data_IF_585838533675
#
_entry.id   IF_585838533675
#
_cell.length_a   1.000
_cell.length_b   1.000
_cell.length_c   1.000
_cell.angle_alpha   90.00
_cell.angle_beta   90.00
_cell.angle_gamma   90.00
#
_symmetry.space_group_name_H-M   'P 1'
#
loop_
_entity.id
_entity.type
_entity.pdbx_description
1 polymer ?
#
# COMPACT_ATOMS: atom_id res chain seq x y z
N UNK A 1 -100.16 3.15 15.73
CA UNK A 1 -100.32 4.19 16.09
C UNK A 1 -99.83 3.76 17.65
N UNK A 2 -98.63 4.50 18.18
CA UNK A 2 -99.04 6.40 18.41
C UNK A 2 -99.01 6.53 20.01
N UNK A 3 -97.96 6.31 20.84
CA UNK A 3 -97.73 6.70 22.39
C UNK A 3 -96.71 6.37 23.27
N UNK A 4 -95.47 7.10 22.46
CA UNK A 4 -95.01 9.01 23.57
C UNK A 4 -94.64 8.02 24.69
N UNK A 5 -92.82 8.48 25.36
CA UNK A 5 -93.21 9.32 26.25
C UNK A 5 -92.06 8.51 27.44
N UNK A 6 -90.93 8.99 27.72
CA UNK A 6 -90.16 9.41 29.22
C UNK A 6 -89.61 7.90 29.68
N UNK A 7 -88.30 8.02 30.03
CA UNK A 7 -87.41 8.99 30.89
C UNK A 7 -85.93 8.50 30.64
N UNK A 8 -85.16 9.65 30.46
CA UNK A 8 -83.86 9.47 30.82
C UNK A 8 -82.79 8.36 31.68
N UNK A 9 -81.86 8.76 31.26
CA UNK A 9 -80.33 8.94 31.84
C UNK A 9 -79.90 7.63 32.97
N UNK A 10 -79.07 6.94 32.64
CA UNK A 10 -77.48 6.88 33.36
C UNK A 10 -76.41 6.28 32.74
N UNK A 11 -75.62 6.85 32.95
CA UNK A 11 -73.91 6.87 32.34
C UNK A 11 -73.23 5.52 32.85
N UNK A 12 -72.91 4.18 31.83
CA UNK A 12 -71.81 3.94 32.15
C UNK A 12 -70.53 4.42 30.88
N UNK A 13 -69.37 4.78 30.81
CA UNK A 13 -68.27 4.84 30.20
C UNK A 13 -67.55 3.68 30.66
N UNK A 14 -67.68 2.82 29.61
CA UNK A 14 -66.13 1.94 29.75
C UNK A 14 -65.29 2.46 28.56
N UNK A 15 -64.32 3.58 29.26
CA UNK A 15 -63.52 3.42 28.27
C UNK A 15 -62.30 2.18 29.10
N UNK A 16 -62.54 1.17 28.09
CA UNK A 16 -61.24 0.18 28.04
C UNK A 16 -59.77 0.65 27.71
N UNK A 17 -59.17 0.78 28.44
CA UNK A 17 -57.90 1.14 28.54
C UNK A 17 -56.82 0.37 27.62
N UNK A 18 -56.43 0.37 26.40
CA UNK A 18 -56.33 -0.26 25.32
C UNK A 18 -54.62 -0.69 25.50
N UNK A 19 -53.70 -1.07 26.34
CA UNK A 19 -52.71 -1.73 26.64
C UNK A 19 -52.04 -1.02 25.15
N UNK A 20 -51.31 -0.22 24.72
CA UNK A 20 -50.19 -0.09 24.01
C UNK A 20 -48.98 -1.03 23.91
N UNK A 21 -49.12 -1.91 23.31
CA UNK A 21 -47.88 -2.96 23.50
C UNK A 21 -46.77 -2.04 22.91
N UNK A 22 -45.91 -1.60 23.39
CA UNK A 22 -44.95 -1.01 23.34
C UNK A 22 -43.22 -1.97 22.53
N UNK A 23 -43.93 -3.24 22.57
CA UNK A 23 -42.82 -4.27 22.08
C UNK A 23 -42.41 -4.55 20.52
N UNK A 24 -43.44 -4.11 20.12
CA UNK A 24 -43.29 -4.28 17.97
C UNK A 24 -42.60 -3.54 18.20
N UNK A 25 -42.06 -2.75 18.12
CA UNK A 25 -40.38 -1.36 17.23
C UNK A 25 -39.55 -2.01 17.78
N UNK A 26 -38.87 -2.72 19.09
CA UNK A 26 -37.94 -3.32 19.35
C UNK A 26 -37.76 -4.60 18.53
N UNK A 27 -38.52 -5.00 18.17
CA UNK A 27 -38.87 -6.37 17.22
C UNK A 27 -38.00 -6.68 15.41
N UNK A 28 -38.61 -5.27 15.09
CA UNK A 28 -38.63 -4.70 13.49
C UNK A 28 -37.13 -4.17 13.48
N UNK A 29 -36.53 -3.93 14.35
CA UNK A 29 -34.93 -3.46 14.28
C UNK A 29 -33.92 -4.30 14.17
N UNK A 30 -34.28 -5.48 14.94
CA UNK A 30 -33.14 -6.15 14.84
C UNK A 30 -33.07 -7.54 13.51
N UNK A 31 -34.38 -7.31 12.94
CA UNK A 31 -34.71 -8.14 12.13
C UNK A 31 -34.20 -7.83 10.49
N UNK A 32 -33.98 -6.14 10.70
CA UNK A 32 -34.21 -5.41 9.55
C UNK A 32 -32.29 -5.43 9.14
N UNK A 33 -31.99 -4.52 10.54
CA UNK A 33 -30.39 -4.96 10.57
C UNK A 33 -29.35 -6.74 10.28
N UNK A 34 -30.50 -7.45 10.88
CA UNK A 34 -30.10 -9.11 10.19
C UNK A 34 -30.16 -8.96 8.55
N UNK A 35 -31.15 -8.55 8.09
CA UNK A 35 -31.57 -8.64 6.68
C UNK A 35 -30.68 -7.69 5.78
N UNK A 36 -30.06 -6.27 6.41
CA UNK A 36 -28.88 -5.64 5.97
C UNK A 36 -27.16 -6.51 5.85
N UNK A 37 -27.20 -7.11 7.23
CA UNK A 37 -26.48 -8.15 6.89
C UNK A 37 -25.69 -9.30 6.11
N UNK A 38 -26.84 -9.92 6.15
CA UNK A 38 -26.72 -10.84 4.69
C UNK A 38 -26.56 -10.32 3.18
N UNK A 39 -27.79 -9.01 3.00
CA UNK A 39 -27.15 -8.61 1.72
C UNK A 39 -25.86 -8.43 1.53
N UNK A 40 -24.86 -7.51 2.31
CA UNK A 40 -23.77 -7.04 2.56
C UNK A 40 -23.24 -8.40 2.37
N UNK A 41 -23.12 -9.47 3.16
CA UNK A 41 -22.31 -10.32 2.43
C UNK A 41 -22.36 -10.87 1.47
N UNK A 42 -23.53 -10.93 0.40
CA UNK A 42 -23.93 -11.00 -1.13
C UNK A 42 -23.30 -10.05 -1.45
N UNK A 43 -23.20 -8.72 -1.27
CA UNK A 43 -23.12 -7.21 -1.81
C UNK A 43 -21.67 -6.78 -1.02
N UNK A 44 -20.37 -7.05 -0.89
CA UNK A 44 -19.27 -6.88 0.02
C UNK A 44 -18.88 -5.37 -0.45
N UNK A 45 -18.55 -5.13 -1.22
CA UNK A 45 -18.65 -4.23 -1.83
C UNK A 45 -19.60 -2.56 -1.84
N UNK A 46 -20.35 -2.74 -1.40
CA UNK A 46 -21.97 -2.24 -1.10
C UNK A 46 -21.70 -1.29 0.15
N UNK A 47 -20.92 0.04 -0.23
CA UNK A 47 -20.54 1.34 0.62
C UNK A 47 -21.69 1.92 1.41
N UNK A 48 -22.34 1.63 0.64
CA UNK A 48 -23.81 2.79 1.01
C UNK A 48 -24.17 1.92 1.94
N UNK A 49 -24.74 0.60 1.54
CA UNK A 49 -25.25 -0.63 2.38
C UNK A 49 -24.08 -0.57 4.15
N UNK A 50 -23.35 -0.46 3.76
CA UNK A 50 -22.48 -0.71 4.92
C UNK A 50 -22.48 0.87 5.90
N UNK A 51 -22.75 1.76 5.09
CA UNK A 51 -22.96 3.23 6.21
C UNK A 51 -24.32 2.78 7.03
N UNK A 52 -25.74 2.47 6.05
CA UNK A 52 -26.75 1.82 6.75
C UNK A 52 -26.54 1.09 7.89
N UNK A 53 -25.93 -0.22 7.74
CA UNK A 53 -25.80 -1.16 8.60
C UNK A 53 -24.32 -0.19 10.09
N UNK A 54 -23.79 0.28 9.69
CA UNK A 54 -22.81 0.92 10.75
C UNK A 54 -24.35 1.96 11.64
N UNK A 55 -24.52 2.69 11.30
CA UNK A 55 -25.92 3.50 11.75
C UNK A 55 -26.88 2.69 12.67
N UNK A 56 -27.64 1.86 12.12
CA UNK A 56 -28.17 0.82 12.50
C UNK A 56 -27.62 0.15 13.78
N UNK A 57 -26.85 -0.36 13.60
CA UNK A 57 -25.83 -0.93 14.58
C UNK A 57 -25.71 0.00 15.85
N UNK A 58 -25.63 1.09 15.71
CA UNK A 58 -25.05 2.27 16.97
C UNK A 58 -26.88 2.54 17.38
N UNK A 59 -27.93 2.73 16.64
CA UNK A 59 -28.90 3.15 16.81
C UNK A 59 -29.63 1.95 18.08
N UNK A 60 -29.21 0.49 17.94
CA UNK A 60 -29.86 -0.72 18.69
C UNK A 60 -29.87 -0.28 19.64
N UNK A 61 -30.51 -1.20 20.53
CA UNK A 61 -30.24 -1.44 22.23
C UNK A 61 -30.84 -2.65 22.87
N UNK A 62 -30.07 -3.48 23.08
CA UNK A 62 -28.40 -3.25 23.28
C UNK A 62 -28.06 -3.49 22.45
N UNK A 63 -27.14 -2.73 21.81
CA UNK A 63 -26.01 -2.48 21.02
C UNK A 63 -25.48 -3.89 20.32
N UNK A 64 -25.40 -4.39 19.38
CA UNK A 64 -24.97 -5.66 18.48
C UNK A 64 -23.89 -6.07 19.26
N UNK A 65 -23.85 -7.74 19.82
CA UNK A 65 -22.90 -8.48 20.54
C UNK A 65 -21.64 -8.35 19.16
N UNK A 66 -20.16 -7.39 19.17
CA UNK A 66 -19.17 -8.05 18.72
C UNK A 66 -18.58 -10.28 18.48
N UNK A 67 -18.62 -10.37 17.47
CA UNK A 67 -18.11 -11.83 17.39
C UNK A 67 -17.22 -12.12 17.59
N UNK A 68 -16.81 -12.98 18.04
CA UNK A 68 -15.11 -13.63 18.54
C UNK A 68 -14.36 -13.60 17.79
N UNK A 69 -14.82 -14.07 15.87
CA UNK A 69 -14.03 -13.66 14.96
C UNK A 69 -13.80 -12.34 14.78
N UNK A 70 -14.57 -12.07 14.94
CA UNK A 70 -14.61 -10.16 14.48
C UNK A 70 -12.66 -9.80 15.08
N UNK A 71 -13.29 -10.28 16.94
CA UNK A 71 -11.55 -9.72 17.56
C UNK A 71 -10.59 -10.24 17.16
N UNK A 72 -10.87 -11.70 16.99
CA UNK A 72 -9.62 -12.60 16.67
C UNK A 72 -8.84 -11.58 15.65
N UNK A 73 -9.22 -11.47 14.73
CA UNK A 73 -9.08 -10.82 13.33
C UNK A 73 -8.25 -9.56 13.51
N UNK A 74 -8.91 -8.54 14.08
CA UNK A 74 -8.66 -7.47 15.10
C UNK A 74 -7.11 -7.29 15.84
N UNK A 75 -7.15 -8.62 16.68
CA UNK A 75 -6.35 -8.67 17.38
C UNK A 75 -5.30 -9.25 16.59
N UNK A 76 -5.31 -10.44 15.63
CA UNK A 76 -4.13 -10.69 14.46
C UNK A 76 -3.55 -9.13 13.97
N UNK A 77 -4.62 -8.51 13.64
CA UNK A 77 -4.40 -7.14 12.84
C UNK A 77 -2.74 -6.14 13.86
N UNK A 78 -3.53 -5.90 15.11
CA UNK A 78 -2.77 -4.97 15.86
C UNK A 78 -1.33 -6.27 15.99
N UNK A 79 -1.02 -7.61 15.93
CA UNK A 79 0.42 -8.04 16.39
C UNK A 79 0.95 -8.04 14.82
N UNK A 80 0.28 -7.66 13.49
CA UNK A 80 1.01 -7.72 12.41
C UNK A 80 1.71 -5.90 12.12
N UNK A 81 0.92 -5.08 12.49
CA UNK A 81 1.30 -4.05 12.84
C UNK A 81 2.47 -3.86 13.91
N UNK A 82 2.62 -4.37 14.72
CA UNK A 82 3.97 -4.80 15.59
C UNK A 82 4.94 -5.48 14.98
N UNK A 83 4.74 -6.48 14.22
CA UNK A 83 5.84 -7.11 13.08
C UNK A 83 6.37 -6.05 11.92
N UNK A 84 5.48 -5.00 11.59
CA UNK A 84 5.84 -4.48 10.42
C UNK A 84 6.75 -4.02 10.45
N UNK A 85 8.22 -4.32 9.22
CA UNK A 85 9.44 -3.69 9.29
C UNK A 85 9.15 -2.09 8.23
N UNK A 86 8.01 -2.34 7.47
CA UNK A 86 7.78 -1.09 6.08
C UNK A 86 6.39 -0.77 5.75
N UNK A 87 6.11 0.28 4.81
CA UNK A 87 5.16 0.47 4.22
C UNK A 87 4.10 -1.29 3.50
N UNK A 88 5.06 -1.70 3.12
CA UNK A 88 4.33 -3.00 2.25
C UNK A 88 4.29 -4.28 3.39
N UNK A 89 4.56 -4.65 4.76
CA UNK A 89 4.39 -5.33 5.62
C UNK A 89 2.93 -4.52 6.52
N UNK A 90 2.35 -3.71 6.40
CA UNK A 90 1.14 -3.30 6.84
C UNK A 90 0.19 -4.02 6.12
N UNK A 91 0.46 -4.49 4.94
CA UNK A 91 -0.54 -4.79 4.20
C UNK A 91 -1.30 -6.07 5.16
N UNK A 92 -0.90 -6.82 5.45
CA UNK A 92 -1.36 -7.93 6.49
C UNK A 92 -2.13 -7.52 7.40
N UNK A 93 -1.49 -6.52 8.00
CA UNK A 93 -2.25 -5.99 8.88
C UNK A 93 -3.76 -5.58 9.06
N UNK A 94 -3.44 -4.53 7.87
CA UNK A 94 -4.84 -4.59 6.91
C UNK A 94 -5.48 -5.47 6.44
N UNK A 95 -5.62 -6.58 5.92
CA UNK A 95 -6.21 -7.65 5.69
C UNK A 95 -6.70 -8.29 6.97
N UNK A 96 -6.07 -8.54 7.97
CA UNK A 96 -6.94 -8.56 9.08
C UNK A 96 -8.18 -7.57 9.95
N UNK A 97 -6.69 -6.44 9.83
CA UNK A 97 -8.58 -5.07 10.16
C UNK A 97 -9.70 -5.32 9.39
N UNK A 98 -9.80 -5.46 8.23
CA UNK A 98 -10.67 -6.08 7.09
C UNK A 98 -11.59 -7.18 6.95
N UNK A 99 -11.17 -7.92 7.54
CA UNK A 99 -11.92 -9.06 8.23
C UNK A 99 -12.92 -9.16 9.18
N UNK A 100 -12.34 -8.13 10.20
CA UNK A 100 -12.87 -7.63 11.30
C UNK A 100 -13.94 -7.04 10.87
N UNK A 101 -13.64 -5.50 9.98
CA UNK A 101 -15.21 -4.82 9.47
C UNK A 101 -15.88 -5.33 8.68
N UNK A 102 -15.46 -6.67 8.11
CA UNK A 102 -15.94 -7.80 7.50
C UNK A 102 -17.37 -8.47 8.04
N UNK A 103 -16.48 -8.79 9.35
CA UNK A 103 -17.64 -9.78 10.42
C UNK A 103 -17.82 -9.10 11.01
N UNK A 104 -18.11 -7.66 11.61
CA UNK A 104 -18.88 -6.72 12.55
C UNK A 104 -18.41 -5.33 11.77
N UNK A 105 -19.36 -4.83 10.62
CA UNK A 105 -19.55 -3.73 10.08
C UNK A 105 -20.20 -2.49 10.80
N UNK A 106 -20.63 -2.61 12.44
CA UNK A 106 -20.58 -1.75 12.78
C UNK A 106 -19.71 -1.42 14.05
N UNK A 107 -18.41 -2.15 14.09
CA UNK A 107 -17.74 -1.95 14.92
C UNK A 107 -16.49 -1.01 14.62
N UNK A 108 -16.47 0.47 15.41
CA UNK A 108 -15.82 1.36 15.31
C UNK A 108 -14.15 1.28 15.45
N UNK A 109 -13.65 0.68 15.87
CA UNK A 109 -12.27 0.62 17.01
C UNK A 109 -11.79 -0.22 15.47
N UNK A 110 -12.50 -1.64 14.45
CA UNK A 110 -11.85 -1.96 13.34
C UNK A 110 -11.63 -1.20 12.59
N UNK A 111 -12.43 -0.39 12.02
CA UNK A 111 -12.49 1.10 10.99
C UNK A 111 -11.04 1.62 11.90
N UNK A 112 -10.91 2.38 12.47
CA UNK A 112 -9.57 2.74 12.93
C UNK A 112 -8.56 2.51 13.00
N UNK A 113 -8.70 1.09 13.50
CA UNK A 113 -7.45 0.35 12.92
C UNK A 113 -7.03 -0.14 11.67
N UNK A 114 -8.29 0.08 10.77
CA UNK A 114 -7.95 -0.35 9.21
C UNK A 114 -7.17 1.01 8.56
N UNK A 115 -8.04 2.05 8.99
CA UNK A 115 -7.40 3.38 8.52
C UNK A 115 -5.91 3.42 8.81
N UNK A 116 -5.34 3.20 10.19
CA UNK A 116 -4.14 3.67 10.36
C UNK A 116 -3.44 2.96 9.55
N UNK A 117 -3.52 0.90 9.88
CA UNK A 117 -2.94 0.56 8.96
C UNK A 117 -2.45 0.83 7.07
N UNK A 118 -3.74 1.28 7.18
CA UNK A 118 -3.95 1.84 5.27
C UNK A 118 -3.11 3.63 5.51
N UNK A 119 -2.99 4.13 6.03
CA UNK A 119 -2.08 5.70 6.31
C UNK A 119 -0.57 5.00 6.39
N UNK A 120 -0.71 3.62 7.18
CA UNK A 120 1.04 3.68 7.44
C UNK A 120 1.36 2.58 5.82
N UNK A 121 0.85 2.02 4.79
CA UNK A 121 0.51 1.72 3.87
C UNK A 121 0.94 3.06 2.29
N UNK A 122 0.50 4.16 2.93
CA UNK A 122 0.29 5.60 2.24
C UNK A 122 -0.82 5.64 1.68
N UNK A 123 -2.11 4.36 1.82
CA UNK A 123 -3.06 4.69 1.23
C UNK A 123 -3.70 5.58 1.76
N UNK A 124 -3.82 6.68 1.67
CA UNK A 124 -4.26 8.04 1.93
C UNK A 124 -5.78 7.59 1.64
N UNK A 125 -6.48 7.64 0.83
CA UNK A 125 -7.75 7.16 0.03
C UNK A 125 -8.57 6.04 0.61
N UNK A 126 -8.31 4.85 0.98
CA UNK A 126 -8.67 4.07 1.44
C UNK A 126 -9.04 4.29 2.90
N UNK A 127 -7.39 5.36 3.37
CA UNK A 127 -7.76 5.26 4.82
C UNK A 127 -8.81 6.44 5.87
N UNK A 128 -9.28 7.21 4.54
CA UNK A 128 -10.16 8.34 4.60
C UNK A 128 -11.48 8.11 4.37
N UNK A 129 -11.91 6.38 3.66
CA UNK A 129 -13.38 5.93 3.22
C UNK A 129 -13.43 4.99 4.48
N UNK A 130 -12.09 4.80 5.22
CA UNK A 130 -13.20 3.91 6.28
C UNK A 130 -12.86 4.83 7.65
N UNK A 131 -12.02 6.02 7.82
CA UNK A 131 -12.26 7.07 8.90
C UNK A 131 -13.46 7.58 8.68
N UNK A 132 -14.20 7.66 7.59
CA UNK A 132 -15.85 7.88 7.50
C UNK A 132 -16.59 7.25 8.56
N UNK A 133 -16.29 5.38 8.15
CA UNK A 133 -17.26 4.66 8.83
C UNK A 133 -17.02 4.73 10.33
N UNK A 134 -15.93 4.83 10.76
CA UNK A 134 -15.06 5.33 11.99
C UNK A 134 -16.00 6.42 13.01
N UNK A 135 -16.22 7.60 11.98
CA UNK A 135 -17.30 8.50 12.73
C UNK A 135 -18.00 7.92 12.83
N UNK A 136 -18.49 7.45 11.86
CA UNK A 136 -20.54 6.68 11.56
C UNK A 136 -20.51 5.92 13.32
N UNK A 137 -20.26 5.38 13.21
CA UNK A 137 -19.25 4.37 14.14
C UNK A 137 -19.11 4.64 15.84
N UNK A 138 -19.15 5.67 15.81
CA UNK A 138 -18.31 6.44 16.80
C UNK A 138 -19.00 6.77 18.30
N UNK A 139 -18.71 6.32 19.38
CA UNK A 139 -19.81 5.96 20.59
C UNK A 139 -20.07 7.95 21.50
N UNK A 140 -19.20 8.48 21.15
CA UNK A 140 -19.56 9.86 21.71
C UNK A 140 -18.90 10.87 20.63
N UNK A 141 -18.99 12.14 21.21
CA UNK A 141 -18.85 13.30 20.08
C UNK A 141 -17.56 13.42 20.10
N UNK A 142 -17.10 13.25 21.46
CA UNK A 142 -15.19 13.26 21.41
C UNK A 142 -14.72 12.23 20.44
N UNK A 143 -14.80 10.99 20.23
CA UNK A 143 -14.71 10.61 19.78
C UNK A 143 -14.66 10.52 18.06
N UNK A 144 -16.02 11.12 17.56
CA UNK A 144 -16.43 11.79 16.72
C UNK A 144 -15.20 12.87 15.90
N UNK A 145 -15.27 13.80 17.06
CA UNK A 145 -13.97 15.08 16.82
C UNK A 145 -12.45 13.98 16.77
N UNK A 146 -12.04 13.65 17.19
CA UNK A 146 -10.71 12.72 16.95
C UNK A 146 -10.68 12.30 15.74
N UNK A 147 -11.74 11.59 15.53
CA UNK A 147 -12.19 11.39 13.62
C UNK A 147 -11.80 12.54 12.81
N UNK A 148 -12.11 13.64 12.84
CA UNK A 148 -12.59 14.48 12.15
C UNK A 148 -10.86 15.29 12.49
N UNK A 149 -10.64 15.18 13.49
CA UNK A 149 -8.92 16.07 13.57
C UNK A 149 -7.85 15.02 12.90
N UNK A 150 -8.32 13.41 12.81
CA UNK A 150 -7.41 12.92 12.17
C UNK A 150 -7.74 12.80 10.55
N UNK A 151 -8.68 12.76 10.19
CA UNK A 151 -9.04 13.34 8.79
C UNK A 151 -8.52 14.52 8.36
N UNK A 152 -8.24 15.66 8.91
CA UNK A 152 -7.65 17.00 8.33
C UNK A 152 -5.79 16.38 8.14
N UNK A 153 -5.22 15.54 9.15
CA UNK A 153 -4.17 15.12 9.29
C UNK A 153 -4.20 14.55 8.36
N UNK A 154 -4.82 13.28 7.95
CA UNK A 154 -4.73 12.66 6.24
C UNK A 154 -5.00 13.11 5.07
N UNK A 155 -5.52 14.11 5.05
CA UNK A 155 -6.11 14.97 3.86
C UNK A 155 -4.83 16.09 3.28
N UNK A 156 -4.03 16.47 4.14
CA UNK A 156 -2.55 17.13 4.39
C UNK A 156 -1.58 15.97 3.87
N UNK A 157 -1.73 14.98 3.92
CA UNK A 157 -1.05 13.31 3.65
C UNK A 157 -0.95 13.48 2.05
N UNK A 158 -2.02 13.45 2.18
CA UNK A 158 -2.53 12.83 0.27
C UNK A 158 -2.16 13.92 -0.46
N UNK A 159 -2.89 15.07 0.31
CA UNK A 159 -2.40 16.52 -0.77
C UNK A 159 -0.64 16.78 -1.07
N UNK A 160 0.00 16.03 0.37
CA UNK A 160 1.36 16.27 0.04
C UNK A 160 1.57 15.17 -1.21
N UNK A 161 1.22 14.27 -0.87
CA UNK A 161 1.61 12.98 -1.91
C UNK A 161 0.76 13.19 -3.23
N UNK A 162 0.12 13.49 -3.38
CA UNK A 162 -0.12 14.26 -4.72
C UNK A 162 0.67 15.24 -5.38
N UNK A 163 0.96 15.78 -4.42
CA UNK A 163 1.76 17.23 -5.00
C UNK A 163 3.17 16.73 -5.29
N UNK A 164 3.98 15.62 -4.66
CA UNK A 164 4.75 15.06 -5.05
C UNK A 164 4.73 14.38 -6.14
N UNK A 165 3.64 13.22 -6.52
CA UNK A 165 3.36 12.57 -7.58
C UNK A 165 3.45 13.48 -8.73
N UNK A 166 2.79 14.74 -8.85
CA UNK A 166 2.64 15.96 -9.66
C UNK A 166 3.92 16.54 -9.79
N UNK A 167 4.73 16.58 -9.33
CA UNK A 167 6.13 17.20 -9.23
C UNK A 167 7.01 15.80 -9.97
N UNK A 168 6.66 15.01 -9.50
CA UNK A 168 7.63 13.45 -10.10
C UNK A 168 7.14 13.10 -11.59
N UNK A 169 5.87 13.59 -12.12
CA UNK A 169 5.57 13.73 -13.14
C UNK A 169 5.93 14.53 -14.34
N UNK A 170 5.81 15.51 -13.64
CA UNK A 170 6.56 17.04 -14.13
C UNK A 170 8.07 16.79 -14.48
N UNK A 171 8.90 16.44 -13.22
CA UNK A 171 10.46 16.16 -13.75
C UNK A 171 10.96 15.27 -14.03
N UNK A 172 9.77 14.03 -14.19
CA UNK A 172 10.80 12.75 -14.41
C UNK A 172 10.00 12.01 -15.19
N UNK A 173 8.58 12.18 -15.83
CA UNK A 173 7.67 11.50 -16.19
C UNK A 173 8.30 10.87 -17.72
N UNK A 174 9.13 11.28 -18.34
CA UNK A 174 9.93 11.04 -18.79
C UNK A 174 10.46 9.63 -18.71
N UNK A 175 10.80 9.39 -17.45
CA UNK A 175 11.47 8.98 -17.03
C UNK A 175 10.89 7.35 -16.87
N UNK A 176 9.31 7.30 -16.66
CA UNK A 176 8.28 6.19 -16.61
C UNK A 176 8.41 5.48 -17.90
N UNK A 177 8.09 4.32 -17.32
CA UNK A 177 7.64 3.17 -18.31
C UNK A 177 9.09 1.61 -18.40
N UNK A 178 8.61 1.31 -19.15
CA UNK A 178 9.43 0.25 -19.76
C UNK A 178 11.03 0.37 -20.46
N UNK A 179 12.12 -0.01 -19.76
CA UNK A 179 13.33 0.35 -20.54
C UNK A 179 14.36 -1.34 -21.22
N UNK A 180 14.72 -1.03 -21.66
CA UNK A 180 15.58 -2.19 -22.35
C UNK A 180 16.97 -1.68 -21.62
N UNK A 181 17.62 -3.09 -20.98
CA UNK A 181 19.13 -2.54 -20.33
C UNK A 181 20.25 -3.73 -21.25
N UNK A 182 20.77 -2.73 -21.89
CA UNK A 182 22.02 -3.56 -22.20
C UNK A 182 23.17 -3.33 -21.66
N UNK A 183 24.11 -4.52 -21.10
CA UNK A 183 25.42 -4.43 -19.82
C UNK A 183 26.30 -3.98 -21.43
N UNK A 184 27.78 -3.70 -21.04
CA UNK A 184 28.68 -4.00 -21.99
C UNK A 184 29.97 -4.27 -20.86
N UNK A 185 30.99 -4.77 -21.04
CA UNK A 185 31.96 -4.98 -20.43
C UNK A 185 33.10 -5.42 -20.77
N UNK A 186 34.10 -3.95 -20.79
CA UNK A 186 35.27 -3.55 -22.01
C UNK A 186 36.39 -4.30 -20.92
N UNK A 187 37.30 -5.08 -21.04
CA UNK A 187 38.68 -5.11 -20.66
C UNK A 187 39.70 -4.83 -21.37
N UNK A 188 40.26 -3.19 -20.80
CA UNK A 188 41.39 -2.30 -21.45
C UNK A 188 42.82 -3.20 -21.90
N UNK A 189 42.53 -4.54 -21.34
CA UNK A 189 43.93 -5.15 -22.11
C UNK A 189 43.53 -6.19 -22.79
N UNK A 190 42.54 -7.23 -23.02
CA UNK A 190 42.36 -7.81 -23.75
C UNK A 190 41.69 -7.55 -25.10
N UNK A 191 41.23 -6.42 -24.85
CA UNK A 191 40.67 -5.98 -26.04
C UNK A 191 38.79 -6.89 -26.25
N UNK A 192 38.97 -7.40 -25.32
CA UNK A 192 37.59 -8.27 -25.07
C UNK A 192 36.38 -7.23 -24.60
N UNK A 193 35.31 -7.79 -25.32
CA UNK A 193 33.97 -7.41 -25.26
C UNK A 193 33.12 -8.33 -24.54
N UNK A 194 32.92 -8.36 -22.84
CA UNK A 194 31.82 -9.11 -22.54
C UNK A 194 30.35 -8.38 -22.45
N UNK A 195 29.58 -8.68 -23.68
CA UNK A 195 28.57 -7.84 -23.55
C UNK A 195 27.78 -8.68 -23.28
N UNK A 196 26.52 -8.55 -22.08
CA UNK A 196 25.16 -9.31 -22.05
C UNK A 196 24.47 -9.20 -23.53
N UNK A 197 24.24 -10.35 -23.79
CA UNK A 197 23.68 -10.72 -25.41
C UNK A 197 22.20 -10.50 -25.34
N UNK A 198 21.00 -10.77 -24.07
CA UNK A 198 19.89 -10.49 -24.58
C UNK A 198 19.59 -9.13 -22.92
N UNK A 199 18.83 -7.86 -23.75
CA UNK A 199 18.48 -7.22 -23.10
C UNK A 199 17.27 -7.34 -21.86
N UNK A 200 17.67 -6.83 -20.82
CA UNK A 200 16.80 -7.25 -19.71
C UNK A 200 15.70 -5.75 -20.09
N UNK A 201 14.53 -6.50 -19.21
CA UNK A 201 13.76 -5.37 -19.09
C UNK A 201 13.76 -4.51 -17.72
N UNK A 202 13.69 -3.41 -17.67
CA UNK A 202 13.46 -2.93 -16.35
C UNK A 202 12.67 -2.03 -16.14
N UNK A 203 12.04 -1.75 -14.36
CA UNK A 203 10.68 -1.18 -14.94
C UNK A 203 11.52 -0.23 -13.47
N UNK A 204 10.55 1.43 -14.20
CA UNK A 204 11.07 2.56 -13.41
C UNK A 204 9.47 2.35 -12.11
N UNK A 205 10.23 2.56 -10.76
CA UNK A 205 8.90 3.57 -9.80
C UNK A 205 9.79 4.28 -8.94
N UNK A 206 8.83 4.59 -8.18
CA UNK A 206 9.12 5.91 -7.14
C UNK A 206 9.46 5.42 -5.80
N UNK A 207 10.92 5.48 -5.23
CA UNK A 207 11.20 4.92 -4.01
C UNK A 207 10.50 6.09 -2.49
N UNK A 208 10.54 5.36 -1.65
CA UNK A 208 10.21 6.07 -0.19
C UNK A 208 10.90 7.33 -0.21
N UNK A 209 11.97 7.93 -0.93
CA UNK A 209 12.78 9.22 -0.56
C UNK A 209 12.23 9.67 -1.62
N UNK A 210 11.33 9.46 -2.97
CA UNK A 210 10.77 10.41 -4.09
C UNK A 210 11.92 10.23 -5.13
N UNK A 211 12.91 9.42 -4.99
CA UNK A 211 14.00 8.85 -6.43
C UNK A 211 13.00 8.24 -6.72
N UNK A 212 13.87 7.78 -8.31
CA UNK A 212 13.78 6.96 -9.23
C UNK A 212 14.39 5.66 -8.98
N UNK A 213 13.52 4.48 -8.93
CA UNK A 213 14.24 3.38 -8.88
C UNK A 213 14.07 2.51 -10.47
N UNK A 214 14.86 1.98 -10.98
CA UNK A 214 15.21 1.32 -12.57
C UNK A 214 15.08 0.07 -11.60
N UNK A 215 14.55 -0.84 -11.40
CA UNK A 215 15.19 -2.53 -11.44
C UNK A 215 14.91 -3.45 -12.09
N UNK A 216 16.35 -4.15 -12.33
CA UNK A 216 16.62 -4.84 -13.52
C UNK A 216 16.72 -6.07 -12.97
N UNK A 217 16.23 -7.33 -12.70
CA UNK A 217 16.50 -8.35 -12.91
C UNK A 217 17.21 -9.14 -13.97
N UNK A 218 18.49 -9.60 -13.88
CA UNK A 218 19.55 -10.32 -14.60
C UNK A 218 20.14 -11.87 -13.91
N UNK A 219 19.46 -12.73 -14.98
CA UNK A 219 20.10 -13.93 -14.69
C UNK A 219 21.81 -13.74 -15.64
N UNK A 220 22.72 -13.99 -14.46
CA UNK A 220 23.92 -14.06 -14.79
C UNK A 220 24.58 -15.15 -14.76
N UNK A 221 25.80 -15.91 -15.30
CA UNK A 221 26.26 -16.71 -15.46
C UNK A 221 27.80 -16.15 -14.65
N UNK A 222 27.64 -16.79 -12.99
CA UNK A 222 28.83 -16.31 -12.39
C UNK A 222 29.65 -17.40 -12.86
N UNK A 223 31.33 -17.32 -12.99
CA UNK A 223 32.57 -18.37 -13.11
C UNK A 223 32.80 -18.33 -11.90
N UNK A 224 32.69 -19.62 -11.03
CA UNK A 224 33.59 -19.90 -9.95
C UNK A 224 34.92 -19.98 -10.43
N UNK A 225 35.74 -18.84 -9.88
CA UNK A 225 37.41 -18.81 -9.75
C UNK A 225 37.87 -19.73 -8.64
N UNK A 226 37.77 -21.25 -8.31
CA UNK A 226 38.29 -22.00 -7.84
C UNK A 226 39.26 -22.95 -8.30
N UNK A 227 40.22 -22.99 -7.43
CA UNK A 227 41.30 -24.39 -7.82
C UNK A 227 41.35 -25.32 -8.97
N UNK A 228 40.86 -25.49 -9.90
CA UNK A 228 40.89 -26.58 -10.81
C UNK A 228 39.99 -26.76 -11.28
N UNK A 229 38.95 -26.21 -11.26
CA UNK A 229 37.70 -26.56 -12.32
C UNK A 229 37.02 -25.25 -12.54
N UNK A 230 36.67 -24.45 -14.08
CA UNK A 230 35.87 -23.63 -14.47
C UNK A 230 34.26 -24.16 -13.68
N UNK A 231 33.80 -24.11 -12.82
CA UNK A 231 32.44 -24.10 -12.79
C UNK A 231 31.42 -22.61 -13.02
N UNK A 232 30.58 -22.91 -14.09
CA UNK A 232 29.78 -21.65 -14.35
C UNK A 232 28.41 -22.21 -13.52
N UNK A 233 27.88 -21.21 -12.69
CA UNK A 233 26.86 -21.14 -12.07
C UNK A 233 25.69 -20.39 -12.46
N UNK A 234 24.55 -20.65 -12.81
CA UNK A 234 23.15 -19.45 -13.16
C UNK A 234 23.23 -18.92 -11.73
N UNK A 235 23.53 -17.44 -11.37
CA UNK A 235 23.39 -16.59 -10.26
C UNK A 235 22.15 -15.09 -10.81
N UNK A 236 21.20 -15.34 -10.25
CA UNK A 236 20.31 -13.87 -10.32
C UNK A 236 21.11 -13.08 -9.58
N UNK A 237 21.46 -11.90 -10.91
CA UNK A 237 21.63 -10.51 -9.83
C UNK A 237 20.91 -9.71 -10.23
N UNK A 238 20.09 -8.92 -9.27
CA UNK A 238 19.28 -7.94 -9.36
C UNK A 238 20.01 -6.82 -9.46
N UNK A 239 20.43 -5.87 -10.43
CA UNK A 239 20.74 -4.81 -10.58
C UNK A 239 19.40 -3.79 -10.10
N UNK A 240 19.86 -2.49 -8.98
CA UNK A 240 18.85 -1.46 -9.12
C UNK A 240 19.95 -0.48 -9.35
N UNK A 241 19.35 0.71 -9.76
CA UNK A 241 20.00 1.68 -10.59
C UNK A 241 18.99 3.22 -10.16
N UNK A 242 19.35 4.02 -8.75
CA UNK A 242 18.24 5.13 -8.67
C UNK A 242 18.85 6.47 -9.33
N UNK A 243 17.93 6.59 -9.72
CA UNK A 243 18.02 8.28 -10.42
C UNK A 243 17.60 8.99 -9.38
N UNK A 244 18.34 9.94 -9.01
CA UNK A 244 17.90 11.03 -8.13
C UNK A 244 18.29 12.44 -8.34
N UNK A 245 18.45 13.81 -8.28
CA UNK A 245 19.00 15.03 -8.21
C UNK A 245 19.38 15.57 -6.72
N UNK A 246 20.53 15.67 -6.87
CA UNK A 246 20.91 16.76 -5.54
C UNK A 246 20.58 17.77 -4.98
N UNK A 247 21.28 18.16 -4.07
CA UNK A 247 20.67 19.96 -3.47
C UNK A 247 20.60 21.09 -4.59
N UNK A 248 21.40 20.80 -5.77
CA UNK A 248 21.92 21.83 -6.60
C UNK A 248 20.78 21.69 -7.83
N UNK A 249 20.25 20.89 -7.95
CA UNK A 249 19.34 20.27 -9.11
C UNK A 249 19.77 19.39 -9.89
N UNK A 250 21.44 19.07 -10.35
CA UNK A 250 21.87 18.18 -10.93
C UNK A 250 21.71 16.56 -10.80
N UNK A 251 21.36 15.91 -12.25
CA UNK A 251 21.03 14.63 -12.01
C UNK A 251 21.93 13.70 -11.35
N UNK A 252 21.00 12.56 -10.28
CA UNK A 252 22.76 11.89 -10.37
C UNK A 252 21.86 10.17 -10.16
N UNK A 253 22.71 9.46 -11.00
CA UNK A 253 22.70 7.91 -11.14
C UNK A 253 23.75 7.39 -10.09
N UNK A 254 22.61 6.50 -9.45
CA UNK A 254 23.43 5.46 -8.55
C UNK A 254 23.08 4.47 -8.86
N UNK A 255 24.18 3.43 -8.38
CA UNK A 255 23.71 1.66 -8.63
C UNK A 255 23.93 0.99 -7.10
N UNK A 256 22.91 0.31 -7.12
CA UNK A 256 23.05 -0.95 -5.88
C UNK A 256 23.50 -2.23 -6.63
N UNK A 257 24.43 -2.77 -6.34
CA UNK A 257 24.96 -4.20 -6.76
C UNK A 257 25.75 -4.99 -6.33
N UNK A 258 26.41 -6.00 -6.90
CA UNK A 258 27.09 -7.00 -6.05
C UNK A 258 28.62 -6.26 -6.37
N UNK A 259 29.22 -6.53 -5.65
CA UNK A 259 30.86 -6.65 -6.48
C UNK A 259 31.30 -7.78 -6.01
N UNK A 260 31.57 -8.24 -7.55
CA UNK A 260 31.84 -9.97 -7.68
C UNK A 260 33.28 -10.55 -6.77
N UNK A 261 32.73 -11.29 -5.62
CA UNK A 261 33.93 -11.22 -4.69
C UNK A 261 35.51 -12.54 -4.70
N UNK A 262 35.10 -12.59 -5.93
CA UNK A 262 36.34 -13.78 -5.92
C UNK A 262 37.60 -12.92 -5.23
N UNK A 263 37.96 -12.33 -5.28
CA UNK A 263 39.32 -12.06 -4.43
C UNK A 263 39.20 -10.71 -3.04
N UNK A 264 38.25 -10.22 -2.40
CA UNK A 264 38.05 -8.98 -1.75
C UNK A 264 36.95 -8.49 -1.00
N UNK A 265 36.97 -8.24 0.22
CA UNK A 265 35.53 -7.87 0.83
C UNK A 265 34.71 -7.24 0.13
N UNK A 266 33.12 -7.72 0.47
CA UNK A 266 31.97 -7.69 -0.23
C UNK A 266 31.59 -6.11 0.79
N UNK A 267 31.42 -4.52 0.41
CA UNK A 267 30.50 -3.85 0.85
C UNK A 267 29.19 -2.84 -0.21
N UNK A 268 28.31 -3.99 0.42
CA UNK A 268 26.84 -3.43 -0.49
C UNK A 268 26.74 -1.61 -0.24
N UNK A 269 26.52 -1.21 -1.25
CA UNK A 269 26.54 0.28 -1.27
C UNK A 269 25.56 0.92 -2.26
N UNK A 270 25.50 2.29 -2.17
CA UNK A 270 25.13 3.34 -3.50
C UNK A 270 25.99 3.52 -3.92
N UNK A 271 26.64 3.68 -5.52
CA UNK A 271 27.61 4.20 -5.94
C UNK A 271 27.20 5.18 -6.84
N UNK A 272 27.46 6.96 -7.12
CA UNK A 272 27.45 7.43 -8.02
C UNK A 272 28.54 7.51 -8.81
N UNK A 273 28.03 6.94 -10.22
CA UNK A 273 28.39 6.82 -11.63
C UNK A 273 28.02 8.13 -12.49
N UNK A 274 28.98 8.11 -13.71
CA UNK A 274 29.31 8.73 -14.67
C UNK A 274 28.36 8.29 -15.63
N UNK A 275 26.84 9.84 -16.21
CA UNK A 275 26.20 9.05 -17.14
C UNK A 275 25.88 9.85 -18.18
N UNK A 276 25.86 9.68 -19.27
CA UNK A 276 24.90 10.72 -20.20
C UNK A 276 23.64 10.53 -20.83
N UNK A 277 22.74 11.26 -20.85
CA UNK A 277 21.52 11.68 -21.26
C UNK A 277 21.28 12.14 -22.27
N UNK A 278 20.63 11.30 -23.37
CA UNK A 278 20.79 10.98 -24.78
C UNK A 278 19.46 12.64 -25.13
N UNK A 279 19.58 13.07 -26.16
CA UNK A 279 19.37 14.72 -26.70
C UNK A 279 17.71 14.05 -26.49
N UNK A 280 17.13 13.04 -26.95
CA UNK A 280 16.09 12.89 -26.87
C UNK A 280 15.05 12.55 -25.67
N UNK A 281 16.10 12.06 -24.62
CA UNK A 281 15.65 11.97 -23.16
C UNK A 281 15.25 9.81 -23.23
N UNK A 282 15.62 9.43 -24.29
CA UNK A 282 14.89 8.07 -24.58
C UNK A 282 16.14 7.07 -24.30
N UNK A 283 17.20 7.40 -24.72
CA UNK A 283 18.43 6.63 -24.12
C UNK A 283 19.67 7.76 -23.16
N UNK A 284 19.78 6.29 -22.21
CA UNK A 284 20.66 6.93 -21.11
C UNK A 284 21.73 5.78 -21.24
N UNK A 285 23.09 6.74 -20.77
CA UNK A 285 24.32 5.68 -21.27
C UNK A 285 24.73 5.73 -19.70
N UNK A 286 25.21 4.87 -18.81
CA UNK A 286 26.22 5.36 -17.29
C UNK A 286 27.21 3.72 -17.52
N UNK A 287 28.30 5.13 -16.86
CA UNK A 287 29.53 3.78 -17.23
C UNK A 287 30.40 4.38 -16.04
N UNK A 288 30.97 3.01 -15.93
CA UNK A 288 31.34 2.52 -14.49
C UNK A 288 33.19 2.54 -14.77
N UNK A 289 33.88 3.30 -14.05
CA UNK A 289 35.51 3.01 -14.43
C UNK A 289 35.97 2.22 -13.29
N UNK A 290 35.94 0.92 -13.02
CA UNK A 290 36.34 -0.27 -12.07
C UNK A 290 38.05 -0.14 -11.74
N UNK A 291 38.61 0.92 -11.03
CA UNK A 291 40.00 0.46 -11.10
C UNK A 291 40.36 -0.66 -9.74
N UNK A 292 40.78 -1.95 -9.99
CA UNK A 292 41.44 -2.74 -8.91
C UNK A 292 42.72 -2.20 -8.95
N UNK A 293 42.85 -1.50 -7.64
CA UNK A 293 44.40 -1.49 -6.77
C UNK A 293 44.48 -2.56 -5.55
N UNK A 294 44.44 -3.37 -5.57
CA UNK A 294 44.88 -4.61 -4.74
C UNK A 294 46.23 -5.71 -5.03
N UNK A 295 46.86 -5.54 -4.36
CA UNK A 295 47.95 -6.10 -4.74
C UNK A 295 48.09 -7.15 -4.72
N UNK A 296 47.24 -7.89 -5.07
CA UNK A 296 47.23 -9.36 -5.13
C UNK A 296 46.84 -9.99 -6.63
N UNK A 297 45.98 -8.99 -7.14
CA UNK A 297 45.39 -8.86 -8.40
C UNK A 297 46.01 -8.12 -9.26
N UNK A 298 46.54 -8.51 -10.07
CA UNK A 298 47.21 -7.65 -11.80
C UNK A 298 45.84 -6.86 -12.24
N UNK A 299 46.05 -5.57 -11.92
CA UNK A 299 45.15 -4.17 -12.19
C UNK A 299 44.48 -4.74 -13.52
N UNK A 300 43.43 -5.80 -13.80
CA UNK A 300 42.57 -5.22 -15.12
C UNK A 300 41.81 -4.08 -14.76
N UNK A 301 41.62 -2.82 -15.73
CA UNK A 301 40.67 -2.05 -15.51
C UNK A 301 39.53 -2.46 -16.43
N UNK A 302 38.45 -2.55 -15.71
CA UNK A 302 37.15 -2.70 -16.35
C UNK A 302 36.38 -1.90 -16.42
N UNK A 303 35.59 -1.21 -17.84
CA UNK A 303 35.09 -0.25 -17.84
C UNK A 303 33.60 -1.08 -18.14
N UNK A 304 32.88 -0.88 -17.28
CA UNK A 304 30.94 -1.46 -17.22
C UNK A 304 30.46 -0.32 -18.00
N UNK A 305 29.87 -0.40 -19.33
CA UNK A 305 29.03 0.79 -19.83
C UNK A 305 27.70 0.10 -19.71
N UNK A 306 26.35 0.85 -19.25
CA UNK A 306 25.10 0.49 -19.20
C UNK A 306 24.39 0.52 -19.62
N UNK A 307 23.21 0.79 -20.81
CA UNK A 307 22.71 1.45 -22.19
C UNK A 307 21.20 0.90 -21.50
N UNK A 308 20.48 2.27 -21.30
CA UNK A 308 19.10 1.82 -21.04
C UNK A 308 18.40 2.61 -22.35
N UNK A 309 17.67 1.98 -23.23
CA UNK A 309 16.89 2.21 -24.15
C UNK A 309 14.97 2.39 -23.62
N UNK A 310 14.58 3.17 -24.35
CA UNK A 310 13.06 3.88 -23.37
C UNK A 310 12.55 2.21 -24.87
N UNK A 311 11.45 1.79 -24.24
CA UNK A 311 10.78 0.18 -25.38
C UNK A 311 9.59 1.01 -25.41
N UNK A 312 9.43 1.30 -26.87
CA UNK A 312 7.99 1.89 -27.44
C UNK A 312 6.91 1.43 -27.09
#
# INVERSE_FOLDING_TARGET
MQKILRVMLALLWTVSTGAVSTGAFAQTSGAEFAQMLDILGKTPKDDALREQIVRAGRALKPAPAIPEEARRELIRGNAAVEEAAGPDDYARAAQHYQGAVDLAPWWGPAYMSLARAQELQQDYRSALKNLKLYMLAAASAEDTRKGQDYQYALEYKEEKADRAKGDYDAKYGWLGGQWTLIRKVYDDKSGITLSQTEPIVARSSIDSSGGILLRAAADTMQHEYGSGADRVLPSRVENSFRVSYDASGQLILETYGERDPSACPVSYGWHQIDFELGSDRRTMTATEEQRYRLPSCEPAQLTTVWVFERVQ
#
